data_IF_486035568495
#
_entry.id   IF_486035568495
#
_cell.length_a   1.000
_cell.length_b   1.000
_cell.length_c   1.000
_cell.angle_alpha   90.00
_cell.angle_beta   90.00
_cell.angle_gamma   90.00
#
_symmetry.space_group_name_H-M   'P 1'
#
loop_
_entity.id
_entity.type
_entity.pdbx_description
1 polymer ?
#
# COMPACT_ATOMS: atom_id res chain seq x y z
N UNK A 1 31.86 0.11 -4.59
CA UNK A 1 30.68 -0.58 -5.08
C UNK A 1 30.04 -1.69 -4.28
N UNK A 2 29.28 -1.26 -3.41
CA UNK A 2 29.15 -1.70 -2.21
C UNK A 2 27.38 -1.34 -1.88
N UNK A 3 26.51 -1.63 -2.70
CA UNK A 3 24.91 -1.20 -2.30
C UNK A 3 23.86 -2.47 -2.64
N UNK A 4 24.51 -3.55 -2.37
CA UNK A 4 23.58 -4.78 -2.52
C UNK A 4 22.85 -5.61 -1.31
N UNK A 5 22.55 -4.57 -0.53
CA UNK A 5 22.35 -5.96 0.67
C UNK A 5 21.39 -4.38 1.60
N UNK A 6 21.01 -3.76 1.47
CA UNK A 6 19.65 -2.71 1.87
C UNK A 6 18.82 -2.29 0.86
N UNK A 7 18.07 -3.37 0.19
CA UNK A 7 17.39 -3.08 -0.49
C UNK A 7 15.69 -4.21 -1.04
N UNK A 8 15.74 -4.75 -0.64
CA UNK A 8 14.57 -5.87 -0.50
C UNK A 8 13.54 -5.29 -0.09
N UNK A 9 13.36 -4.62 1.57
CA UNK A 9 12.55 -4.64 2.16
C UNK A 9 12.14 -2.43 1.72
N UNK A 10 13.41 -1.89 1.54
CA UNK A 10 12.56 -0.32 1.14
C UNK A 10 12.32 -0.63 -0.31
N UNK A 11 11.92 -1.61 -1.35
CA UNK A 11 11.41 -1.76 -2.30
C UNK A 11 10.04 -2.13 -2.01
N UNK A 12 9.95 -3.18 -0.87
CA UNK A 12 8.32 -3.47 -0.88
C UNK A 12 7.98 -2.72 -0.40
N UNK A 13 8.21 -1.70 0.72
CA UNK A 13 7.28 -0.92 1.09
C UNK A 13 7.18 0.69 -0.03
N UNK A 14 8.42 0.99 -0.46
CA UNK A 14 7.66 1.87 -1.77
C UNK A 14 6.63 1.04 -2.45
N UNK A 15 6.92 0.01 -3.24
CA UNK A 15 5.72 -0.40 -4.19
C UNK A 15 4.35 -0.82 -3.40
N UNK A 16 4.36 -0.78 -2.11
CA UNK A 16 3.03 -1.05 -1.42
C UNK A 16 2.48 0.53 -1.54
N UNK A 17 3.22 1.24 -0.95
CA UNK A 17 2.43 3.18 -1.19
C UNK A 17 2.45 3.10 -2.74
N UNK A 18 3.09 2.72 -3.64
CA UNK A 18 2.85 3.17 -5.19
C UNK A 18 1.54 2.07 -5.40
N UNK A 19 1.21 0.95 -5.20
CA UNK A 19 -0.08 0.42 -5.09
C UNK A 19 -1.15 0.64 -4.05
N UNK A 20 -1.00 1.59 -3.27
CA UNK A 20 -2.32 2.44 -2.87
C UNK A 20 -2.32 3.11 -3.13
N UNK A 21 -2.01 3.76 -3.91
CA UNK A 21 -1.72 5.45 -4.94
C UNK A 21 -2.57 5.07 -5.64
N UNK A 22 -2.48 4.23 -6.57
CA UNK A 22 -2.81 3.73 -7.65
C UNK A 22 -4.35 2.91 -7.39
N UNK A 23 -4.63 2.39 -6.23
CA UNK A 23 -5.60 1.83 -5.83
C UNK A 23 -6.97 3.07 -5.66
N UNK A 24 -6.19 4.31 -4.92
CA UNK A 24 -7.40 5.16 -4.24
C UNK A 24 -8.15 6.04 -6.05
N UNK A 25 -6.67 6.04 -7.23
CA UNK A 25 -7.59 6.61 -8.01
C UNK A 25 -8.29 6.01 -8.93
N UNK A 26 -8.96 4.54 -8.69
CA UNK A 26 -10.07 3.91 -9.06
C UNK A 26 -11.60 4.20 -8.11
N UNK A 27 -10.91 5.04 -6.86
CA UNK A 27 -12.05 5.29 -5.90
C UNK A 27 -13.22 6.20 -6.49
N UNK A 28 -14.26 5.68 -6.73
CA UNK A 28 -15.61 7.03 -6.87
C UNK A 28 -15.36 7.73 -5.87
N UNK A 29 -15.48 9.21 -6.44
CA UNK A 29 -15.93 10.40 -5.30
C UNK A 29 -17.31 10.43 -4.66
N UNK A 30 -18.27 10.24 -5.50
CA UNK A 30 -19.75 9.94 -5.43
C UNK A 30 -20.21 9.24 -4.29
N UNK A 31 -20.30 7.96 -3.65
CA UNK A 31 -20.92 7.79 -3.00
C UNK A 31 -19.27 6.24 -2.99
N UNK A 32 -19.53 5.98 -1.79
CA UNK A 32 -18.79 4.51 -1.09
C UNK A 32 -16.63 4.93 -1.30
N UNK A 33 -16.49 6.74 -1.34
CA UNK A 33 -15.44 7.00 -1.22
C UNK A 33 -14.48 6.48 -0.35
N UNK A 34 -14.73 6.86 1.01
CA UNK A 34 -14.73 6.55 2.34
C UNK A 34 -13.91 4.68 2.60
N UNK A 35 -15.27 3.96 2.40
CA UNK A 35 -14.86 2.46 2.22
C UNK A 35 -13.73 2.00 1.23
N UNK A 36 -13.80 2.48 0.09
CA UNK A 36 -12.65 2.38 -1.10
C UNK A 36 -11.23 2.60 -0.41
N UNK A 37 -11.12 3.66 -0.06
CA UNK A 37 -9.77 4.02 0.60
C UNK A 37 -9.18 3.24 1.38
N UNK A 38 -10.46 3.24 2.58
CA UNK A 38 -10.14 2.21 3.82
C UNK A 38 -9.75 1.16 3.40
N UNK A 39 -10.32 0.11 2.10
CA UNK A 39 -10.06 -0.84 1.63
C UNK A 39 -8.60 -0.73 1.00
N UNK A 40 -8.42 0.12 0.16
CA UNK A 40 -6.83 0.62 -0.45
C UNK A 40 -5.81 0.31 0.94
N UNK A 41 -6.02 0.91 1.95
CA UNK A 41 -5.19 1.30 2.90
C UNK A 41 -5.14 0.00 3.96
N UNK A 42 -6.13 -0.77 3.99
CA UNK A 42 -5.63 -2.30 4.41
C UNK A 42 -5.06 -3.31 3.78
N UNK A 43 -5.58 -3.16 2.42
CA UNK A 43 -4.97 -4.04 1.25
C UNK A 43 -3.22 -3.60 1.36
N UNK A 44 -2.83 -2.40 0.95
CA UNK A 44 -2.04 -1.93 0.58
C UNK A 44 -0.59 -1.48 2.01
N UNK A 45 -1.31 -0.59 3.21
CA UNK A 45 -0.59 -0.42 4.08
C UNK A 45 -0.46 -0.49 5.21
N UNK A 46 -1.65 -2.04 5.59
CA UNK A 46 -2.17 -2.39 6.93
C UNK A 46 -0.66 -3.39 7.00
N UNK A 47 0.81 -3.15 7.15
CA UNK A 47 1.21 -4.24 7.81
C UNK A 47 1.06 -4.75 8.62
N UNK A 48 0.45 -6.42 8.31
CA UNK A 48 0.40 -7.06 9.06
C UNK A 48 -0.11 -7.25 10.48
N UNK A 49 -1.48 -7.41 10.17
CA UNK A 49 -2.09 -8.23 11.64
C UNK A 49 -1.52 -9.51 11.29
N UNK A 50 -0.93 -9.86 11.26
CA UNK A 50 -0.13 -11.65 11.40
C UNK A 50 0.30 -12.24 12.85
N UNK A 51 -0.50 -11.24 13.82
CA UNK A 51 -0.47 -11.86 15.15
C UNK A 51 -1.64 -12.23 15.17
N UNK A 52 -1.88 -13.79 15.23
CA UNK A 52 -2.78 -14.82 16.63
C UNK A 52 -2.81 -15.80 15.67
#
# INVERSE_FOLDING_TARGET
MNDSFVSSNQNTEIDSINSYFECITECSIVDGHQECITRCLEVHLKGGDQNE
#
